data_IF_391148669669
#
_entry.id   IF_391148669669
#
_cell.length_a   1.000
_cell.length_b   1.000
_cell.length_c   1.000
_cell.angle_alpha   90.00
_cell.angle_beta   90.00
_cell.angle_gamma   90.00
#
_symmetry.space_group_name_H-M   'P 1'
#
loop_
_entity.id
_entity.type
_entity.pdbx_description
1 polymer ?
#
# COMPACT_ATOMS: atom_id res chain seq x y z
N UNK A 1 -5.61 6.97 7.78
CA UNK A 1 -6.80 6.44 8.56
C UNK A 1 -7.57 8.29 7.36
N UNK A 2 -8.52 8.26 6.75
CA UNK A 2 -9.83 8.97 6.82
C UNK A 2 -10.34 10.17 7.73
N UNK A 3 -10.29 11.15 7.66
CA UNK A 3 -10.46 12.06 9.19
C UNK A 3 -11.81 11.78 9.65
N UNK A 4 -13.27 11.63 8.52
CA UNK A 4 -14.08 11.38 9.40
C UNK A 4 -13.98 9.72 10.24
N UNK A 5 -13.33 9.00 9.86
CA UNK A 5 -13.38 7.79 10.80
C UNK A 5 -12.59 8.36 12.17
N UNK A 6 -11.67 9.07 12.38
CA UNK A 6 -11.36 9.43 13.68
C UNK A 6 -11.39 8.57 15.19
N UNK A 7 -12.66 9.11 14.90
CA UNK A 7 -12.95 8.71 16.09
C UNK A 7 -13.18 6.94 16.58
N UNK A 8 -13.37 6.35 15.21
CA UNK A 8 -13.53 5.29 15.71
C UNK A 8 -12.06 3.97 15.53
N UNK A 9 -11.11 4.69 14.46
CA UNK A 9 -9.49 4.75 14.52
C UNK A 9 -8.88 5.26 16.26
N UNK A 10 -9.37 5.88 16.75
CA UNK A 10 -9.04 6.36 18.14
C UNK A 10 -9.68 5.25 19.49
N UNK A 11 -10.88 4.97 19.09
CA UNK A 11 -11.65 4.29 20.09
C UNK A 11 -10.54 2.49 20.05
N UNK A 12 -10.71 2.14 18.69
CA UNK A 12 -9.83 1.23 18.48
C UNK A 12 -8.12 0.92 19.12
N UNK A 13 -7.56 2.41 18.73
CA UNK A 13 -5.93 2.28 19.57
C UNK A 13 -6.29 2.08 21.00
N UNK A 14 -7.35 2.82 21.79
CA UNK A 14 -7.27 2.92 23.14
C UNK A 14 -7.64 1.57 23.65
N UNK A 15 -8.26 0.59 22.91
CA UNK A 15 -8.67 -1.09 23.37
C UNK A 15 -7.28 -1.37 23.67
N UNK A 16 -6.28 -1.26 23.17
CA UNK A 16 -5.23 -2.25 22.40
C UNK A 16 -3.97 -1.65 23.73
N UNK A 17 -3.95 -0.11 24.00
CA UNK A 17 -2.97 0.54 24.38
C UNK A 17 -3.04 1.77 24.82
N UNK A 18 -2.98 2.22 26.26
CA UNK A 18 -2.74 3.53 26.43
C UNK A 18 -1.97 4.42 25.30
N UNK A 19 -2.53 5.61 25.32
CA UNK A 19 -1.95 6.32 23.79
C UNK A 19 -0.75 7.50 24.40
N UNK A 20 -0.40 7.60 25.64
CA UNK A 20 0.43 8.18 25.69
C UNK A 20 2.06 7.12 26.33
N UNK A 21 1.33 6.24 26.18
CA UNK A 21 2.31 4.98 26.08
C UNK A 21 3.09 4.64 24.74
N UNK A 22 2.53 5.37 23.40
CA UNK A 22 3.25 5.05 22.09
C UNK A 22 4.51 5.94 22.14
N UNK A 23 5.39 5.02 21.77
CA UNK A 23 7.03 5.61 21.54
C UNK A 23 7.11 6.57 20.02
N UNK A 24 6.20 5.23 18.96
CA UNK A 24 6.40 6.15 17.73
C UNK A 24 4.89 6.18 16.61
N UNK A 25 5.23 6.52 16.38
CA UNK A 25 4.33 6.76 14.66
C UNK A 25 4.87 6.58 13.89
N UNK A 26 4.92 5.70 13.16
CA UNK A 26 5.83 5.70 11.25
C UNK A 26 4.53 6.31 10.64
N UNK A 27 4.86 6.57 9.61
CA UNK A 27 3.89 7.04 8.81
C UNK A 27 4.96 6.91 7.04
N UNK A 28 4.40 5.47 6.70
CA UNK A 28 4.80 5.44 5.22
C UNK A 28 4.25 5.65 4.10
N UNK A 29 3.28 6.63 4.57
CA UNK A 29 2.65 7.10 3.19
C UNK A 29 1.35 8.45 3.88
N UNK A 30 1.35 9.73 2.82
CA UNK A 30 0.89 11.10 3.30
C UNK A 30 -0.35 10.82 2.75
N UNK A 31 -0.86 10.74 1.57
CA UNK A 31 -2.07 10.62 1.37
C UNK A 31 -3.51 11.20 2.12
N UNK A 32 -4.28 10.90 2.13
CA UNK A 32 -5.65 11.70 2.98
C UNK A 32 -6.24 10.49 3.67
N UNK A 33 -6.15 9.05 2.59
CA UNK A 33 -6.72 8.33 3.39
C UNK A 33 -5.75 7.43 4.61
N UNK A 34 -4.27 7.64 4.43
CA UNK A 34 -3.62 7.39 5.00
C UNK A 34 -3.27 8.41 6.61
N UNK A 35 -3.24 9.71 6.03
CA UNK A 35 -2.69 10.62 6.72
C UNK A 35 -3.87 11.53 7.26
N UNK A 36 -5.01 11.44 6.74
CA UNK A 36 -6.30 12.81 6.98
C UNK A 36 -6.84 13.20 8.43
N UNK A 37 -6.00 11.61 9.22
CA UNK A 37 -6.40 12.14 10.86
C UNK A 37 -5.18 12.18 11.76
N UNK A 38 -4.16 12.94 10.49
CA UNK A 38 -2.75 13.02 11.28
C UNK A 38 -2.57 14.38 12.76
N UNK A 39 -3.50 15.73 11.84
CA UNK A 39 -3.64 17.05 13.03
C UNK A 39 -4.71 16.43 14.30
N UNK A 40 -5.17 15.03 14.38
CA UNK A 40 -6.10 14.50 15.26
C UNK A 40 -4.99 13.95 16.07
N UNK A 41 -4.71 12.53 15.99
CA UNK A 41 -4.30 11.69 16.65
C UNK A 41 -2.93 12.18 17.65
N UNK A 42 -2.02 12.86 16.65
CA UNK A 42 -0.86 14.28 17.49
C UNK A 42 -1.22 14.75 18.90
N UNK A 43 -2.06 15.09 18.91
CA UNK A 43 -2.87 16.02 20.23
C UNK A 43 -2.63 14.63 21.36
N UNK A 44 -3.19 13.41 21.38
CA UNK A 44 -3.22 11.91 21.96
C UNK A 44 -1.52 11.62 22.05
N UNK A 45 -0.67 11.61 21.49
CA UNK A 45 0.88 11.14 21.69
C UNK A 45 1.89 11.86 21.76
N UNK A 46 1.90 12.40 22.86
CA UNK A 46 2.78 13.64 23.32
C UNK A 46 4.06 13.56 23.46
N UNK A 47 4.34 12.27 23.59
CA UNK A 47 6.02 11.13 23.43
C UNK A 47 6.20 10.51 22.54
N UNK A 48 5.67 10.28 21.47
CA UNK A 48 5.64 9.69 20.24
C UNK A 48 6.80 10.58 19.19
N UNK A 49 7.66 9.49 18.83
CA UNK A 49 8.32 10.33 17.97
C UNK A 49 7.33 9.71 16.45
N UNK A 50 7.50 10.59 15.91
CA UNK A 50 6.96 10.85 14.39
C UNK A 50 8.24 10.69 13.39
N UNK A 51 7.87 9.19 11.93
CA UNK A 51 8.85 9.07 11.89
C UNK A 51 8.47 8.93 10.39
N UNK A 52 8.70 9.06 9.13
CA UNK A 52 9.07 9.33 8.10
C UNK A 52 9.33 9.55 6.93
N UNK A 53 9.28 9.52 5.41
CA UNK A 53 10.57 9.38 4.64
C UNK A 53 10.71 11.22 4.42
N UNK A 54 12.07 12.15 3.89
CA UNK A 54 12.08 13.22 3.36
C UNK A 54 11.25 13.64 2.83
N UNK A 55 10.84 12.66 2.07
CA UNK A 55 9.60 13.52 1.18
C UNK A 55 8.14 13.65 1.73
N UNK A 56 7.46 12.28 2.93
CA UNK A 56 6.81 12.72 3.60
C UNK A 56 6.60 13.45 4.21
N UNK A 57 7.53 14.36 4.96
CA UNK A 57 7.71 15.11 6.07
C UNK A 57 7.15 16.44 5.18
N UNK A 58 8.00 17.12 3.87
CA UNK A 58 7.61 17.79 2.79
C UNK A 58 6.20 17.87 2.96
N UNK A 59 5.82 16.73 2.57
CA UNK A 59 3.99 16.50 2.53
C UNK A 59 3.08 16.92 3.37
N UNK A 60 3.57 16.29 4.37
CA UNK A 60 2.50 16.43 5.77
C UNK A 60 2.77 17.61 6.06
N UNK A 61 3.54 18.29 5.97
CA UNK A 61 3.57 19.96 6.40
C UNK A 61 3.08 20.64 5.29
N UNK A 62 2.87 20.94 3.92
CA UNK A 62 2.08 21.05 2.72
C UNK A 62 0.66 20.83 3.04
N UNK A 63 0.51 19.50 3.61
CA UNK A 63 -1.43 19.19 3.54
C UNK A 63 -2.01 20.19 5.34
N UNK A 64 -1.16 20.03 6.63
CA UNK A 64 -1.41 20.04 7.64
C UNK A 64 -0.74 21.40 8.38
N UNK A 65 0.00 22.38 7.54
CA UNK A 65 1.06 23.82 8.34
C UNK A 65 -0.15 24.82 8.89
N UNK A 66 -1.38 24.29 8.54
CA UNK A 66 -2.78 25.40 9.04
C UNK A 66 -3.40 24.83 10.32
N UNK A 67 -3.13 23.53 10.63
CA UNK A 67 -3.66 22.90 11.88
C UNK A 67 -2.79 22.01 12.71
N UNK A 68 -1.44 22.50 12.09
CA UNK A 68 -0.24 21.77 13.45
C UNK A 68 0.78 22.38 13.19
N UNK A 69 1.40 22.89 14.15
CA UNK A 69 2.64 23.77 14.47
C UNK A 69 3.55 23.25 13.59
N UNK A 70 4.92 24.03 13.33
CA UNK A 70 5.48 23.70 12.58
C UNK A 70 7.09 23.20 13.62
N UNK A 71 7.08 23.53 14.42
CA UNK A 71 7.59 22.58 15.67
C UNK A 71 7.80 21.34 15.53
N UNK A 72 6.10 20.56 15.51
CA UNK A 72 6.25 19.19 15.28
C UNK A 72 6.28 18.50 13.89
N UNK A 73 6.58 19.60 12.85
CA UNK A 73 6.93 19.22 11.79
C UNK A 73 8.60 19.24 11.41
N UNK A 74 8.94 20.14 12.26
CA UNK A 74 10.65 20.05 12.62
C UNK A 74 11.05 18.87 13.52
N UNK A 75 10.00 18.27 14.48
CA UNK A 75 10.24 16.79 15.55
C UNK A 75 10.47 15.78 14.68
N UNK A 76 9.63 15.60 13.00
CA UNK A 76 9.43 14.60 12.50
C UNK A 76 10.74 13.95 12.12
N UNK A 77 11.23 12.79 12.20
CA UNK A 77 12.70 12.12 11.78
C UNK A 77 12.49 11.89 10.30
N UNK A 78 12.99 12.28 9.50
CA UNK A 78 12.95 11.61 8.15
C UNK A 78 13.88 10.77 8.00
N UNK A 79 13.72 9.60 7.43
CA UNK A 79 14.06 8.23 6.86
C UNK A 79 14.78 8.30 6.06
N UNK A 80 16.08 7.82 5.39
CA UNK A 80 16.60 7.14 4.22
C UNK A 80 16.47 5.57 4.49
N UNK A 81 16.41 4.96 2.98
CA UNK A 81 17.07 3.78 2.63
C UNK A 81 17.83 3.07 3.54
N UNK A 82 17.59 2.02 4.49
CA UNK A 82 18.33 1.52 5.16
C UNK A 82 18.58 2.16 5.97
N UNK A 83 18.22 3.14 6.95
CA UNK A 83 17.96 3.49 8.26
C UNK A 83 16.94 2.68 8.92
N UNK A 84 17.44 2.38 10.30
CA UNK A 84 17.05 1.26 11.11
C UNK A 84 15.86 2.05 12.48
N UNK A 85 15.17 1.67 13.27
CA UNK A 85 14.76 1.54 14.45
C UNK A 85 14.55 0.07 15.29
N UNK A 86 15.06 0.14 16.03
CA UNK A 86 14.85 -0.79 16.90
C UNK A 86 13.88 -0.13 18.12
N UNK A 87 13.03 -1.43 18.15
CA UNK A 87 11.51 -1.28 19.32
C UNK A 87 11.64 -2.15 20.26
N UNK A 88 13.01 -2.93 20.32
CA UNK A 88 13.33 -3.66 21.44
C UNK A 88 12.77 -5.23 21.29
N UNK A 89 12.89 -6.13 22.55
CA UNK A 89 12.87 -7.40 21.68
C UNK A 89 13.07 -8.11 20.88
N UNK A 90 13.85 -7.67 19.91
CA UNK A 90 14.52 -8.46 18.99
C UNK A 90 13.78 -8.18 17.98
N UNK A 91 13.07 -7.01 17.89
CA UNK A 91 12.32 -6.08 16.44
C UNK A 91 12.75 -5.12 16.30
N UNK A 92 13.39 -5.07 15.10
CA UNK A 92 13.69 -4.28 14.30
C UNK A 92 13.21 -3.68 12.98
N UNK A 93 13.11 -2.40 12.80
CA UNK A 93 12.40 -2.07 11.24
C UNK A 93 13.56 -1.47 10.70
N UNK A 94 13.24 -1.43 9.24
CA UNK A 94 14.48 -0.78 8.25
C UNK A 94 13.25 -0.23 7.07
N UNK A 95 13.78 0.98 6.72
CA UNK A 95 13.04 1.65 5.82
C UNK A 95 13.45 1.56 5.06
N UNK A 96 12.28 1.65 3.73
CA UNK A 96 12.78 1.35 2.40
C UNK A 96 12.17 2.64 1.20
N UNK A 97 12.51 3.34 1.69
CA UNK A 97 11.67 4.31 0.24
C UNK A 97 11.61 3.74 -0.73
N UNK A 98 10.35 3.78 -1.62
CA UNK A 98 10.05 3.79 -2.93
C UNK A 98 9.22 4.99 -3.60
N UNK A 99 9.69 5.73 -3.95
CA UNK A 99 9.48 6.78 -4.51
C UNK A 99 8.60 6.60 -5.53
N UNK A 100 7.20 7.41 -5.93
CA UNK A 100 6.26 7.44 -7.37
C UNK A 100 6.25 5.94 -7.08
N UNK A 101 5.61 5.08 -6.30
CA UNK A 101 5.16 4.39 -6.03
C UNK A 101 3.96 4.27 -4.90
N UNK A 102 2.78 5.45 -4.78
CA UNK A 102 2.60 5.46 -6.31
C UNK A 102 2.85 7.18 -5.90
N UNK A 103 3.12 7.58 -4.50
CA UNK A 103 3.63 9.20 -4.50
C UNK A 103 5.03 9.47 -4.11
N UNK A 104 5.45 10.32 -4.35
CA UNK A 104 6.65 11.04 -4.00
C UNK A 104 7.23 10.71 -2.86
N UNK A 105 6.49 10.09 -1.53
CA UNK A 105 7.15 10.06 -0.09
C UNK A 105 7.02 8.16 0.26
N UNK A 106 6.46 7.59 -0.80
CA UNK A 106 5.76 6.35 -0.30
C UNK A 106 7.52 5.74 0.46
N UNK A 107 7.17 5.02 0.90
CA UNK A 107 7.87 4.04 1.84
C UNK A 107 7.70 2.81 2.10
N UNK A 108 8.06 1.84 2.35
CA UNK A 108 7.81 0.23 3.23
C UNK A 108 8.32 0.48 4.35
N UNK A 109 7.81 -0.44 5.36
CA UNK A 109 8.87 -0.41 6.32
C UNK A 109 8.92 -2.06 6.90
N UNK A 110 10.15 -2.51 7.03
CA UNK A 110 10.45 -4.09 6.67
C UNK A 110 10.77 -4.18 8.66
N UNK A 111 10.26 -4.82 9.29
CA UNK A 111 10.33 -5.20 10.55
C UNK A 111 10.80 -6.68 10.39
N UNK A 112 11.88 -7.31 11.63
CA UNK A 112 12.67 -8.38 11.57
C UNK A 112 11.81 -8.64 13.18
N UNK A 113 11.55 -9.92 13.45
CA UNK A 113 11.44 -10.53 14.80
C UNK A 113 12.27 -11.67 15.12
N UNK A 114 12.82 -11.48 15.94
CA UNK A 114 13.78 -12.40 16.42
C UNK A 114 12.94 -13.66 16.58
N UNK A 115 12.07 -13.07 17.25
CA UNK A 115 10.96 -14.03 18.64
C UNK A 115 9.81 -14.56 17.02
N UNK A 116 9.58 -14.34 16.36
CA UNK A 116 8.70 -13.89 15.54
C UNK A 116 8.38 -14.64 13.67
N UNK A 117 7.78 -13.56 12.84
CA UNK A 117 7.89 -13.85 11.73
C UNK A 117 8.11 -12.33 11.54
N UNK A 118 8.94 -12.29 10.26
CA UNK A 118 9.60 -10.76 9.53
C UNK A 118 8.25 -10.16 8.58
N UNK A 119 7.76 -9.00 8.77
CA UNK A 119 7.15 -8.88 8.69
C UNK A 119 6.79 -7.19 7.32
N UNK A 120 6.83 -6.67 6.17
CA UNK A 120 6.66 -6.48 5.22
C UNK A 120 5.22 -5.69 5.55
N UNK A 121 5.19 -4.20 6.59
CA UNK A 121 4.35 -2.67 6.16
C UNK A 121 4.84 -1.93 4.71
N UNK A 122 3.98 -2.77 3.74
CA UNK A 122 3.89 -2.19 2.22
C UNK A 122 3.05 -0.71 2.40
N UNK A 123 1.95 -0.64 3.21
CA UNK A 123 1.19 0.65 2.55
C UNK A 123 0.22 0.11 1.32
N UNK A 124 0.78 0.94 0.39
CA UNK A 124 -0.96 0.77 -1.14
C UNK A 124 -0.28 -0.83 -1.48
N UNK A 125 1.69 -0.20 -1.38
CA UNK A 125 1.86 -1.55 -2.13
C UNK A 125 1.27 -3.06 -1.55
N UNK A 126 1.24 -3.76 -2.73
CA UNK A 126 0.50 -5.04 -2.46
C UNK A 126 -0.59 -5.33 -1.99
N UNK A 127 -1.69 -3.79 -1.84
CA UNK A 127 -2.95 -3.53 -1.20
C UNK A 127 -3.91 -3.77 -2.03
N UNK A 128 -5.23 -3.71 -2.01
CA UNK A 128 -6.33 -4.21 -2.60
C UNK A 128 -7.18 -3.39 -2.09
N UNK A 129 -8.82 -2.97 -2.59
CA UNK A 129 -9.96 -2.07 -2.46
C UNK A 129 -10.73 -3.47 -2.18
N UNK A 130 -10.74 -4.08 -1.01
CA UNK A 130 -11.66 -5.41 -0.84
C UNK A 130 -11.92 -5.21 0.86
N UNK A 131 -13.30 -4.85 1.18
CA UNK A 131 -13.94 -4.47 2.49
C UNK A 131 -13.99 -5.89 2.95
N UNK A 132 -13.76 -6.23 4.17
CA UNK A 132 -13.95 -7.63 4.71
C UNK A 132 -14.17 -7.40 6.05
N UNK A 133 -14.50 -8.13 7.06
CA UNK A 133 -14.38 -8.40 8.54
C UNK A 133 -13.18 -9.56 8.73
N UNK A 134 -12.60 -9.89 7.90
CA UNK A 134 -11.38 -10.89 8.01
C UNK A 134 -10.13 -9.84 8.04
N UNK A 135 -9.27 -10.33 8.19
CA UNK A 135 -7.77 -9.52 8.10
C UNK A 135 -7.30 -10.42 7.21
N UNK A 136 -6.90 -11.72 6.90
CA UNK A 136 -5.74 -12.30 6.33
C UNK A 136 -6.41 -13.13 5.05
N UNK A 137 -5.30 -12.93 4.07
CA UNK A 137 -5.60 -13.60 2.81
C UNK A 137 -6.58 -15.12 3.27
N UNK A 138 -6.39 -16.01 3.88
CA UNK A 138 -6.73 -17.29 4.31
C UNK A 138 -7.54 -17.77 4.44
N UNK A 139 -8.56 -16.16 5.26
CA UNK A 139 -9.38 -16.16 5.67
C UNK A 139 -11.12 -15.69 4.90
N UNK A 140 -10.09 -15.47 3.41
CA UNK A 140 -11.06 -14.91 2.16
C UNK A 140 -11.32 -15.96 1.30
N UNK A 141 -11.76 -15.92 0.29
CA UNK A 141 -11.63 -16.16 -0.86
C UNK A 141 -10.65 -15.82 -1.42
N UNK A 142 -9.25 -16.63 -2.34
CA UNK A 142 -8.24 -16.31 -3.09
C UNK A 142 -8.72 -15.76 -4.34
N UNK A 143 -9.52 -15.95 -5.17
CA UNK A 143 -9.71 -15.20 -6.66
C UNK A 143 -10.41 -14.15 -6.38
N UNK A 144 -11.11 -13.85 -5.30
CA UNK A 144 -11.98 -12.39 -5.33
C UNK A 144 -10.58 -11.96 -4.47
N UNK A 145 -9.69 -12.01 -3.65
CA UNK A 145 -8.66 -11.00 -3.28
C UNK A 145 -7.58 -10.77 -4.40
N UNK A 146 -7.81 -11.63 -5.04
CA UNK A 146 -6.56 -11.32 -6.02
C UNK A 146 -7.30 -10.56 -7.08
N UNK A 147 -8.48 -10.49 -7.47
CA UNK A 147 -9.07 -10.01 -8.53
C UNK A 147 -9.14 -8.47 -8.07
N UNK A 148 -9.36 -8.45 -6.73
CA UNK A 148 -9.18 -7.04 -6.21
C UNK A 148 -7.95 -6.21 -6.60
N UNK A 149 -6.83 -7.28 -5.98
CA UNK A 149 -5.27 -6.41 -6.20
C UNK A 149 -4.85 -6.39 -8.12
N UNK A 150 -5.92 -7.31 -8.24
CA UNK A 150 -5.51 -6.37 -10.02
C UNK A 150 -6.59 -5.28 -10.75
N UNK A 151 -7.25 -5.40 -10.06
CA UNK A 151 -8.06 -3.95 -10.14
C UNK A 151 -7.09 -2.91 -9.39
N UNK A 152 -6.62 -3.13 -8.64
CA UNK A 152 -6.04 -2.38 -7.43
C UNK A 152 -5.10 -1.69 -8.72
N UNK A 153 -3.48 -2.79 -8.62
CA UNK A 153 -2.88 -2.86 -9.67
C UNK A 153 -3.21 -1.81 -11.09
N UNK A 154 -3.76 -2.51 -11.71
CA UNK A 154 -4.52 -1.79 -13.36
C UNK A 154 -4.80 -0.32 -13.16
N UNK A 155 -5.29 0.02 -12.19
CA UNK A 155 -6.21 1.58 -11.83
C UNK A 155 -5.13 2.49 -11.62
N UNK A 156 -4.19 1.85 -10.46
CA UNK A 156 -3.61 2.86 -9.49
C UNK A 156 -1.86 2.65 -9.80
N UNK A 157 -1.45 1.84 -9.97
CA UNK A 157 0.05 1.23 -10.27
C UNK A 157 0.72 1.10 -11.83
N UNK A 158 -0.18 0.58 -12.52
CA UNK A 158 -0.38 0.42 -13.76
C UNK A 158 1.24 1.59 -14.37
N UNK A 159 0.74 2.53 -14.56
CA UNK A 159 1.35 3.30 -14.74
C UNK A 159 3.16 4.07 -14.35
N UNK A 160 3.14 3.25 -13.01
CA UNK A 160 4.78 3.75 -12.68
C UNK A 160 5.40 1.84 -12.67
N UNK A 161 4.63 1.30 -13.27
CA UNK A 161 5.11 -0.34 -13.33
C UNK A 161 6.77 -0.55 -13.49
N UNK A 162 7.15 0.49 -14.23
CA UNK A 162 8.57 0.37 -14.51
C UNK A 162 9.20 0.63 -13.09
N UNK A 163 9.28 1.24 -12.35
CA UNK A 163 9.48 1.94 -11.48
C UNK A 163 9.63 0.86 -10.44
N UNK A 164 7.65 -0.22 -10.27
CA UNK A 164 8.19 -1.51 -9.60
C UNK A 164 9.01 -2.43 -9.85
N UNK A 165 8.85 -2.47 -11.02
CA UNK A 165 10.18 -3.20 -11.62
C UNK A 165 11.59 -3.48 -10.79
N UNK A 166 12.15 -1.85 -11.17
CA UNK A 166 13.24 -1.68 -10.67
C UNK A 166 13.53 -2.22 -9.06
N UNK A 167 11.73 -1.88 -8.18
CA UNK A 167 12.67 -1.79 -6.74
C UNK A 167 11.92 -3.14 -6.12
N UNK A 168 11.45 -3.89 -7.00
CA UNK A 168 10.86 -4.85 -6.63
C UNK A 168 12.05 -6.18 -5.77
N UNK A 169 12.76 -6.29 -6.91
CA UNK A 169 14.44 -7.20 -6.48
C UNK A 169 15.19 -6.67 -5.37
N UNK A 170 14.70 -5.23 -4.66
CA UNK A 170 15.57 -4.93 -3.60
C UNK A 170 14.31 -5.44 -2.22
N UNK A 171 12.88 -5.59 -2.57
CA UNK A 171 12.01 -5.21 -1.72
C UNK A 171 12.12 -7.21 -1.45
N UNK A 172 12.28 -7.67 -2.69
CA UNK A 172 11.92 -9.09 -2.37
C UNK A 172 13.58 -9.81 -2.19
N UNK A 173 14.13 -9.23 -1.90
CA UNK A 173 15.50 -10.20 -1.10
C UNK A 173 15.19 -10.07 0.06
N UNK A 174 14.64 -9.23 0.63
CA UNK A 174 14.16 -9.27 2.31
C UNK A 174 13.36 -11.21 2.36
N UNK A 175 13.73 -10.90 3.27
CA UNK A 175 13.03 -12.54 4.35
C UNK A 175 11.71 -12.29 4.86
N UNK A 176 10.64 -11.68 3.49
CA UNK A 176 9.63 -11.56 4.02
C UNK A 176 8.46 -12.96 4.52
N UNK A 177 7.76 -12.54 5.33
CA UNK A 177 6.81 -13.88 5.59
C UNK A 177 5.69 -13.58 5.77
N UNK A 178 5.40 -12.06 6.22
CA UNK A 178 3.77 -11.56 5.94
C UNK A 178 4.21 -10.11 5.56
N UNK A 179 2.72 -10.29 4.61
CA UNK A 179 2.81 -8.70 3.98
C UNK A 179 1.63 -7.64 4.38
N UNK A 180 1.48 -6.42 5.12
CA UNK A 180 0.80 -5.76 6.03
C UNK A 180 0.29 -4.42 4.85
N UNK A 181 -0.32 -4.79 3.94
CA UNK A 181 -0.67 -3.43 3.32
C UNK A 181 -1.73 -2.39 4.04
N UNK A 182 -1.82 -0.85 3.66
CA UNK A 182 -2.41 -0.19 4.09
C UNK A 182 -3.87 -0.11 3.78
N UNK A 183 -4.37 -1.25 2.19
CA UNK A 183 -6.06 -1.12 2.17
C UNK A 183 -5.90 -2.70 1.88
N UNK A 184 -7.09 -3.82 2.76
CA UNK A 184 -7.51 -4.41 2.58
C UNK A 184 -7.28 -5.69 3.84
N UNK A 185 -6.86 -7.15 2.72
CA UNK A 185 -6.49 -8.03 4.03
C UNK A 185 -4.98 -8.24 3.81
N UNK A 186 -4.16 -8.59 4.89
CA UNK A 186 -2.80 -9.27 4.83
C UNK A 186 -2.39 -10.25 4.60
N UNK A 187 -1.28 -10.53 3.97
CA UNK A 187 -1.10 -11.63 3.31
C UNK A 187 -0.12 -12.82 3.89
N UNK A 188 -0.50 -13.24 4.45
CA UNK A 188 0.51 -14.47 5.40
C UNK A 188 0.57 -16.01 4.83
N UNK A 189 -0.09 -16.45 3.40
CA UNK A 189 -0.33 -17.77 2.92
C UNK A 189 0.18 -17.39 1.47
N UNK A 190 -0.60 -16.87 0.84
CA UNK A 190 -0.30 -16.43 -0.17
C UNK A 190 0.62 -15.19 -0.58
N UNK A 191 1.91 -14.93 -0.02
CA UNK A 191 3.10 -13.85 -0.15
C UNK A 191 3.49 -13.98 -1.19
N UNK A 192 3.85 -15.50 -2.09
CA UNK A 192 4.87 -15.89 -3.20
C UNK A 192 3.78 -15.36 -4.44
N UNK A 193 2.52 -15.57 -4.12
CA UNK A 193 1.37 -15.23 -5.19
C UNK A 193 1.46 -14.22 -5.38
N UNK A 194 0.98 -13.26 -4.54
CA UNK A 194 1.15 -11.42 -4.87
C UNK A 194 2.49 -10.94 -5.20
N UNK A 195 3.91 -11.56 -4.96
CA UNK A 195 4.71 -10.89 -5.26
C UNK A 195 5.05 -11.62 -6.89
N UNK A 196 4.94 -12.74 -6.98
CA UNK A 196 4.97 -13.21 -8.23
C UNK A 196 3.78 -12.57 -9.56
N UNK A 197 2.89 -12.43 -8.99
CA UNK A 197 1.71 -11.38 -9.83
C UNK A 197 2.39 -9.57 -10.07
N UNK A 198 2.62 -9.26 -8.86
CA UNK A 198 3.45 -7.58 -9.70
C UNK A 198 4.48 -7.92 -10.03
N UNK A 199 5.58 -8.89 -9.90
CA UNK A 199 6.76 -9.08 -11.04
C UNK A 199 5.84 -9.38 -12.25
N UNK A 200 5.24 -10.09 -12.87
CA UNK A 200 5.22 -10.27 -14.21
C UNK A 200 4.01 -9.02 -14.35
N UNK A 201 3.12 -8.65 -13.64
CA UNK A 201 2.49 -7.25 -13.85
C UNK A 201 3.36 -5.78 -14.56
N UNK A 202 4.52 -5.71 -13.59
CA UNK A 202 5.79 -4.55 -13.95
C UNK A 202 6.30 -5.04 -14.68
N UNK A 203 6.46 -6.05 -15.33
CA UNK A 203 7.15 -6.68 -16.11
C UNK A 203 6.40 -6.25 -17.64
N UNK A 204 5.41 -6.23 -17.38
CA UNK A 204 4.29 -5.95 -18.72
C UNK A 204 4.13 -7.22 -19.42
N UNK A 205 3.84 -8.28 -18.92
CA UNK A 205 3.85 -9.31 -19.60
C UNK A 205 2.59 -9.47 -19.48
N UNK A 206 2.03 -9.96 -20.96
CA UNK A 206 0.91 -9.95 -21.41
C UNK A 206 0.28 -11.34 -21.85
N UNK A 207 -1.12 -11.76 -21.85
CA UNK A 207 -1.46 -13.06 -21.97
C UNK A 207 -1.46 -12.92 -23.59
N UNK A 208 -1.06 -13.47 -24.22
CA UNK A 208 -0.94 -13.07 -26.06
C UNK A 208 -2.42 -13.94 -27.16
N UNK A 209 -3.21 -14.78 -25.63
CA UNK A 209 -4.60 -15.34 -25.56
C UNK A 209 -5.86 -14.21 -25.57
N UNK A 210 -5.72 -12.77 -24.91
CA UNK A 210 -6.72 -12.54 -24.36
C UNK A 210 -6.94 -11.09 -25.27
N UNK A 211 -7.98 -11.06 -25.63
CA UNK A 211 -8.31 -9.26 -26.84
C UNK A 211 -9.37 -8.60 -25.19
N UNK A 212 -9.49 -7.09 -25.73
CA UNK A 212 -10.51 -6.19 -25.03
C UNK A 212 -11.05 -5.44 -25.69
N UNK A 213 -12.56 -5.92 -26.32
CA UNK A 213 -12.71 -4.84 -27.67
C UNK A 213 -13.69 -4.16 -26.46
N UNK A 214 -13.48 -2.60 -26.68
CA UNK A 214 -13.64 -1.65 -25.52
C UNK A 214 -14.62 -0.38 -26.65
N UNK A 215 -16.34 -0.25 -26.82
CA UNK A 215 -16.50 0.53 -27.88
C UNK A 215 -17.44 1.14 -27.10
N UNK A 216 -17.94 2.44 -27.69
CA UNK A 216 -19.70 2.57 -27.69
C UNK A 216 -19.92 3.02 -29.17
N UNK A 217 -21.18 3.69 -28.49
CA UNK A 217 -22.14 3.79 -30.50
C UNK A 217 -23.65 4.16 -30.33
N UNK A 218 -24.08 5.41 -31.06
CA UNK A 218 -24.90 6.25 -31.05
C UNK A 218 -25.80 5.49 -32.28
N UNK A 219 -25.95 4.79 -32.99
CA UNK A 219 -26.31 3.91 -33.88
C UNK A 219 -26.12 3.03 -34.41
N UNK A 220 -25.24 2.15 -33.67
CA UNK A 220 -25.11 0.48 -33.96
C UNK A 220 -24.21 0.28 -34.59
N UNK A 221 -23.63 0.79 -35.53
CA UNK A 221 -22.77 0.62 -36.34
C UNK A 221 -21.30 0.11 -36.24
N UNK A 222 -20.93 1.02 -34.80
CA UNK A 222 -19.61 0.20 -34.43
C UNK A 222 -19.92 -1.04 -33.39
N UNK A 223 -20.76 -1.55 -32.83
CA UNK A 223 -21.42 -2.39 -32.61
C UNK A 223 -21.04 -3.89 -33.25
N UNK A 224 -21.99 -3.52 -34.75
CA UNK A 224 -22.00 -4.43 -35.63
C UNK A 224 -20.06 -4.98 -35.95
N UNK A 225 -19.50 -3.73 -35.91
CA UNK A 225 -17.93 -3.67 -36.38
C UNK A 225 -16.99 -4.51 -35.07
N UNK A 226 -17.88 -4.59 -33.92
CA UNK A 226 -17.13 -4.71 -32.95
C UNK A 226 -17.90 -6.73 -32.70
N UNK A 227 -18.91 -6.55 -32.77
CA UNK A 227 -19.23 -8.07 -33.23
C UNK A 227 -18.33 -9.33 -33.75
N UNK A 228 -18.37 -8.79 -35.28
CA UNK A 228 -17.25 -9.14 -36.47
C UNK A 228 -16.01 -9.48 -35.66
N UNK A 229 -15.37 -8.39 -34.99
CA UNK A 229 -13.99 -8.37 -34.45
C UNK A 229 -13.94 -9.48 -33.37
N UNK A 230 -15.03 -8.99 -32.41
CA UNK A 230 -14.92 -10.54 -31.55
C UNK A 230 -14.81 -12.03 -31.68
N UNK A 231 -16.27 -12.23 -32.86
CA UNK A 231 -16.23 -13.82 -33.57
C UNK A 231 -15.06 -13.93 -33.92
N UNK A 232 -14.22 -13.29 -35.29
CA UNK A 232 -13.05 -13.45 -35.29
C UNK A 232 -11.67 -13.73 -34.81
N UNK A 233 -11.64 -13.02 -33.40
CA UNK A 233 -10.61 -13.25 -32.88
C UNK A 233 -11.01 -14.53 -32.05
N UNK A 234 -12.36 -15.24 -31.50
CA UNK A 234 -12.65 -16.37 -31.17
C UNK A 234 -12.24 -17.30 -31.60
N UNK A 235 -12.50 -17.70 -33.16
CA UNK A 235 -11.96 -18.30 -34.45
C UNK A 235 -10.99 -18.58 -34.09
N UNK A 236 -9.45 -17.40 -33.67
CA UNK A 236 -8.23 -17.85 -34.11
C UNK A 236 -7.93 -18.21 -32.63
N UNK A 237 -8.98 -18.33 -31.90
CA UNK A 237 -8.47 -18.67 -30.30
C UNK A 237 -8.18 -17.74 -29.19
N UNK A 238 -8.16 -16.71 -29.41
CA UNK A 238 -7.59 -15.11 -28.96
C UNK A 238 -9.18 -14.86 -27.91
#
# INVERSE_FOLDING_TARGET
>A
VKRPFFNYFLENIKSVINLDKIDFLIMNHVEMDHSGSFPLIIKYLPNAQIIASKKGVEILRDHFHKEVDDEVFNNIRAVKEGDTLDIGNGKKFTFVPIPMIHWPDSMVSFMTDENGKNILFSNDAFGQHFATSSRWDDENDFDVIMEEAVKYYANILLHVSKLISNVLPKVGSLPIEIICPSHGVCWRKHVGDIVERYKKWSAGEIDNKTAIIIYDTMWGSTEIIAKALYKELQYRGI
#
